data_IF_541096101889
#
_entry.id   IF_541096101889
#
_cell.length_a   1.000
_cell.length_b   1.000
_cell.length_c   1.000
_cell.angle_alpha   90.00
_cell.angle_beta   90.00
_cell.angle_gamma   90.00
#
_symmetry.space_group_name_H-M   'P 1'
#
loop_
_entity.id
_entity.type
_entity.pdbx_description
1 polymer ?
#
# COMPACT_ATOMS: atom_id res chain seq x y z
N UNK A 1 1.43 -12.55 -16.24
CA UNK A 1 0.59 -11.21 -16.51
C UNK A 1 0.59 -11.02 -17.99
N UNK A 2 1.40 -10.58 -18.74
CA UNK A 2 1.58 -10.11 -19.60
C UNK A 2 0.29 -11.22 -21.04
N UNK A 3 0.63 -12.07 -20.96
CA UNK A 3 -0.23 -13.19 -21.03
C UNK A 3 -1.70 -13.19 -20.82
N UNK A 4 -1.78 -12.69 -19.76
CA UNK A 4 -3.24 -12.88 -19.40
C UNK A 4 -3.59 -11.21 -19.75
N UNK A 5 -2.77 -10.20 -19.92
CA UNK A 5 -3.33 -9.11 -20.51
C UNK A 5 -3.43 -9.54 -22.07
N UNK A 6 -3.09 -10.00 -22.80
CA UNK A 6 -3.45 -10.04 -24.04
C UNK A 6 -4.25 -11.19 -24.04
N UNK A 7 -5.12 -12.28 -23.26
CA UNK A 7 -6.16 -12.66 -23.03
C UNK A 7 -7.35 -12.28 -22.49
N UNK A 8 -7.63 -11.05 -21.77
CA UNK A 8 -8.60 -10.09 -21.88
C UNK A 8 -9.01 -9.64 -23.36
N UNK A 9 -7.96 -9.26 -24.20
CA UNK A 9 -8.45 -9.15 -25.70
C UNK A 9 -9.43 -9.65 -26.21
N UNK A 10 -9.66 -10.93 -26.18
CA UNK A 10 -10.28 -11.87 -27.14
C UNK A 10 -12.03 -11.41 -25.79
N UNK A 11 -12.98 -11.51 -26.81
CA UNK A 11 -14.36 -11.44 -26.34
C UNK A 11 -14.61 -11.98 -26.38
N UNK A 12 -15.12 -12.68 -24.97
CA UNK A 12 -15.44 -13.92 -24.90
C UNK A 12 -15.52 -14.26 -23.04
N UNK A 13 -16.05 -14.99 -22.26
CA UNK A 13 -15.93 -15.09 -21.08
C UNK A 13 -14.74 -15.74 -20.93
N UNK A 14 -14.51 -17.16 -21.58
CA UNK A 14 -13.50 -17.73 -21.61
C UNK A 14 -11.97 -16.81 -21.49
N UNK A 15 -12.37 -16.15 -22.15
CA UNK A 15 -11.03 -15.30 -22.41
C UNK A 15 -10.85 -14.58 -21.19
N UNK A 16 -11.70 -13.47 -20.39
CA UNK A 16 -12.26 -12.75 -19.41
C UNK A 16 -11.33 -13.76 -18.27
N UNK A 17 -11.95 -15.15 -18.04
CA UNK A 17 -11.47 -15.96 -16.97
C UNK A 17 -10.26 -16.32 -16.90
N UNK A 18 -9.50 -16.37 -18.00
CA UNK A 18 -8.25 -17.09 -18.71
C UNK A 18 -7.27 -16.00 -18.21
N UNK A 19 -8.07 -14.80 -18.67
CA UNK A 19 -7.06 -13.31 -18.24
C UNK A 19 -6.78 -12.90 -16.91
N UNK A 20 -8.17 -12.81 -16.17
CA UNK A 20 -7.71 -12.35 -14.93
C UNK A 20 -6.87 -13.46 -14.10
N UNK A 21 -7.25 -14.87 -14.52
CA UNK A 21 -6.40 -16.11 -13.98
C UNK A 21 -4.70 -15.74 -14.34
N UNK A 22 -4.79 -15.49 -14.87
CA UNK A 22 -3.23 -15.55 -15.52
C UNK A 22 -2.53 -14.16 -14.83
N UNK A 23 -3.47 -13.42 -14.98
CA UNK A 23 -3.03 -11.85 -14.54
C UNK A 23 -2.28 -11.75 -13.31
N UNK A 24 -3.52 -13.00 -12.12
CA UNK A 24 -3.61 -12.95 -10.57
C UNK A 24 -2.55 -14.03 -10.27
N UNK A 25 -1.84 -15.12 -11.06
CA UNK A 25 -0.79 -16.02 -11.05
C UNK A 25 0.26 -15.27 -11.09
N UNK A 26 0.55 -14.41 -12.33
CA UNK A 26 1.66 -13.74 -12.26
C UNK A 26 1.91 -13.12 -11.77
N UNK A 27 1.16 -12.08 -11.06
CA UNK A 27 0.99 -11.07 -9.91
C UNK A 27 1.51 -12.27 -8.54
N UNK A 28 0.95 -12.88 -8.39
CA UNK A 28 1.33 -14.04 -6.95
C UNK A 28 2.67 -13.87 -6.89
N UNK A 29 3.17 -14.62 -8.28
CA UNK A 29 4.67 -14.81 -7.77
C UNK A 29 5.76 -13.61 -8.35
N UNK A 30 5.34 -12.28 -9.00
CA UNK A 30 6.15 -11.39 -9.61
C UNK A 30 6.85 -10.42 -8.27
N UNK A 31 5.67 -9.89 -7.74
CA UNK A 31 5.58 -9.40 -6.44
C UNK A 31 6.31 -9.33 -4.99
N UNK A 32 6.47 -10.68 -4.81
CA UNK A 32 6.77 -11.33 -3.69
C UNK A 32 8.26 -11.58 -3.73
N UNK A 33 8.82 -11.80 -5.09
CA UNK A 33 10.17 -12.16 -5.41
C UNK A 33 11.13 -10.80 -5.64
N UNK A 34 10.32 -9.40 -6.63
CA UNK A 34 10.58 -8.02 -6.47
C UNK A 34 10.91 -7.30 -5.18
N UNK A 35 10.32 -7.64 -4.67
CA UNK A 35 10.29 -6.69 -2.98
C UNK A 35 11.68 -7.75 -2.26
N UNK A 36 11.67 -9.12 -2.32
CA UNK A 36 12.96 -9.48 -1.37
C UNK A 36 13.85 -9.73 -2.49
N UNK A 37 13.96 -9.74 -3.54
CA UNK A 37 15.46 -9.35 -4.28
C UNK A 37 15.92 -7.77 -3.91
N UNK A 38 14.46 -6.67 -4.26
CA UNK A 38 15.17 -5.20 -3.60
C UNK A 38 15.17 -5.39 -2.28
N UNK A 39 14.79 -5.88 -1.13
CA UNK A 39 15.18 -5.69 0.37
C UNK A 39 16.68 -6.46 0.14
N UNK A 40 17.06 -7.44 -0.68
CA UNK A 40 18.31 -8.36 -0.45
C UNK A 40 19.30 -7.36 -0.45
N UNK A 41 19.15 -6.36 -1.30
CA UNK A 41 20.41 -4.86 -1.78
C UNK A 41 20.89 -4.04 -0.81
N UNK A 42 19.56 -4.46 -0.26
CA UNK A 42 19.93 -3.26 1.15
C UNK A 42 20.88 -4.25 2.74
N UNK A 43 20.40 -5.44 2.70
CA UNK A 43 21.32 -5.82 3.58
C UNK A 43 22.50 -5.32 4.57
N UNK A 44 23.66 -5.10 3.87
CA UNK A 44 24.35 -3.98 4.26
C UNK A 44 24.57 -2.97 4.24
N UNK A 45 23.12 -2.15 4.30
CA UNK A 45 22.62 -1.03 4.42
C UNK A 45 21.44 -0.85 5.43
N UNK A 46 21.26 -1.51 6.23
CA UNK A 46 20.52 -1.90 6.75
C UNK A 46 19.21 -0.43 7.28
N UNK A 47 20.15 0.54 7.86
CA UNK A 47 19.37 2.20 7.80
C UNK A 47 19.17 2.55 6.97
N UNK A 48 19.01 2.39 5.40
CA UNK A 48 18.31 2.81 4.08
C UNK A 48 17.33 2.26 3.93
N UNK A 49 16.81 1.01 4.76
CA UNK A 49 16.01 -0.28 4.24
C UNK A 49 14.84 0.68 4.40
N UNK A 50 14.29 1.91 5.32
CA UNK A 50 13.29 2.42 5.09
C UNK A 50 12.71 3.49 3.58
N UNK A 51 14.18 4.14 3.98
CA UNK A 51 14.03 4.96 2.45
C UNK A 51 13.78 4.23 1.51
N UNK A 52 14.73 3.01 0.62
CA UNK A 52 14.82 2.15 0.15
C UNK A 52 13.07 1.72 -0.24
N UNK A 53 13.06 0.82 0.62
CA UNK A 53 11.58 0.85 0.70
C UNK A 53 10.45 2.01 -0.06
N UNK A 54 10.97 2.95 0.51
CA UNK A 54 9.77 4.67 0.41
C UNK A 54 9.99 4.50 -1.32
N UNK A 55 11.54 4.58 -2.04
CA UNK A 55 11.70 4.80 -3.07
C UNK A 55 10.81 3.69 -3.84
N UNK A 56 10.93 2.38 -3.83
CA UNK A 56 10.28 1.62 -4.28
C UNK A 56 8.76 1.69 -3.98
N UNK A 57 7.77 1.77 -3.06
CA UNK A 57 6.44 2.64 -2.59
C UNK A 57 5.79 3.63 -3.78
N UNK A 58 7.11 4.68 -4.02
CA UNK A 58 7.60 5.62 -5.09
C UNK A 58 6.92 5.57 -6.33
N UNK A 59 7.86 4.52 -6.82
CA UNK A 59 7.66 4.03 -8.22
C UNK A 59 6.31 2.99 -8.46
N UNK A 60 5.64 2.51 -7.46
CA UNK A 60 4.97 1.70 -7.77
C UNK A 60 3.48 2.95 -7.96
N UNK A 61 3.32 3.63 -6.95
CA UNK A 61 2.88 5.09 -7.13
C UNK A 61 2.61 5.71 -8.50
N UNK A 62 3.80 5.93 -8.79
CA UNK A 62 4.02 6.42 -10.04
C UNK A 62 3.71 5.98 -11.30
N UNK A 63 3.99 4.47 -11.13
CA UNK A 63 3.63 3.32 -12.37
C UNK A 63 2.14 3.52 -12.13
N UNK A 64 1.25 3.10 -11.10
CA UNK A 64 0.06 3.57 -10.56
C UNK A 64 -0.96 4.33 -11.30
N UNK A 65 -0.10 5.57 -11.22
CA UNK A 65 -0.76 6.84 -11.57
C UNK A 65 -0.61 7.00 -13.41
N UNK A 66 0.28 6.29 -13.78
CA UNK A 66 0.83 6.72 -15.05
C UNK A 66 0.64 5.67 -16.20
N UNK A 67 -0.30 3.84 -15.25
CA UNK A 67 -0.89 3.20 -15.53
C UNK A 67 -2.34 3.23 -15.91
N UNK A 68 -3.19 3.87 -14.79
CA UNK A 68 -4.79 4.54 -15.16
C UNK A 68 -4.38 5.31 -15.70
N UNK A 69 -3.92 6.25 -15.76
CA UNK A 69 -4.32 7.53 -17.13
C UNK A 69 -4.12 6.94 -18.43
N UNK A 70 -3.47 6.07 -18.53
CA UNK A 70 -2.67 5.88 -19.86
C UNK A 70 -3.89 5.11 -20.47
N UNK A 71 -3.82 4.02 -19.59
CA UNK A 71 -4.83 2.72 -20.09
C UNK A 71 -6.18 2.97 -19.78
N UNK A 72 -6.34 3.80 -19.15
CA UNK A 72 -8.44 4.24 -18.91
C UNK A 72 -8.57 5.14 -19.94
N UNK A 73 -7.51 6.31 -20.33
CA UNK A 73 -7.68 6.78 -21.49
C UNK A 73 -7.82 6.53 -22.66
N UNK A 74 -6.90 5.36 -23.01
CA UNK A 74 -6.64 4.78 -24.41
C UNK A 74 -8.34 4.00 -23.78
N UNK A 75 -8.94 3.53 -23.21
CA UNK A 75 -9.67 2.64 -22.95
C UNK A 75 -11.15 3.68 -23.54
N UNK A 76 -11.46 4.46 -23.06
CA UNK A 76 -12.27 5.99 -23.02
C UNK A 76 -12.55 5.99 -24.45
N UNK A 77 -11.49 6.07 -25.04
CA UNK A 77 -11.31 7.01 -25.95
C UNK A 77 -11.33 5.97 -27.28
N UNK A 78 -10.26 4.96 -27.39
CA UNK A 78 -10.00 3.82 -28.62
C UNK A 78 -11.19 2.20 -27.85
N UNK A 79 -11.66 1.93 -27.25
CA UNK A 79 -12.06 0.72 -26.28
C UNK A 79 -10.94 -0.18 -25.29
N UNK A 80 -11.58 -0.45 -24.39
CA UNK A 80 -10.83 -1.11 -23.67
C UNK A 80 -9.53 -2.35 -23.94
N UNK A 81 -9.97 -2.91 -25.25
CA UNK A 81 -8.96 -3.31 -26.15
C UNK A 81 -7.73 -3.33 -26.04
N UNK A 82 -7.50 -1.92 -26.64
CA UNK A 82 -6.99 -1.17 -26.65
C UNK A 82 -5.32 -1.10 -25.45
N UNK A 83 -6.25 -0.90 -24.59
CA UNK A 83 -5.73 -0.67 -23.18
C UNK A 83 -5.04 -1.58 -22.88
N UNK A 84 -5.88 -3.12 -22.72
CA UNK A 84 -5.37 -4.22 -22.60
C UNK A 84 -3.88 -4.47 -23.32
N UNK A 85 -4.05 -4.37 -24.47
CA UNK A 85 -2.48 -4.78 -25.57
C UNK A 85 -1.45 -3.91 -25.05
N UNK A 86 -2.04 -2.21 -24.67
CA UNK A 86 -1.07 -1.41 -24.14
C UNK A 86 -0.08 -2.04 -22.53
N UNK A 87 -1.62 -2.56 -21.66
CA UNK A 87 -0.74 -3.52 -20.67
C UNK A 87 0.16 -4.24 -20.53
N UNK A 88 -0.54 -5.29 -21.70
CA UNK A 88 0.41 -6.26 -22.24
C UNK A 88 1.31 -5.78 -22.51
N UNK A 89 2.01 -5.35 -23.42
CA UNK A 89 3.58 -4.45 -23.94
C UNK A 89 4.35 -4.31 -22.75
N UNK A 90 3.19 -3.03 -21.66
CA UNK A 90 4.69 -2.70 -20.76
C UNK A 90 4.70 -3.71 -19.96
N UNK A 91 3.93 -4.80 -19.83
CA UNK A 91 4.59 -5.71 -18.78
C UNK A 91 5.39 -6.63 -19.29
N UNK A 92 5.54 -6.81 -21.05
CA UNK A 92 6.98 -7.69 -21.51
C UNK A 92 8.02 -6.29 -21.61
N UNK A 93 7.66 -5.17 -22.10
CA UNK A 93 9.13 -4.03 -21.54
C UNK A 93 9.70 -4.59 -20.05
N UNK A 94 8.75 -4.69 -19.33
CA UNK A 94 9.18 -5.37 -17.44
C UNK A 94 10.28 -6.13 -17.69
N UNK A 95 10.14 -7.08 -18.06
CA UNK A 95 11.17 -8.03 -18.38
C UNK A 95 12.79 -7.68 -18.70
N UNK A 96 12.60 -6.68 -19.48
CA UNK A 96 14.10 -6.22 -20.17
C UNK A 96 15.03 -5.31 -18.48
N UNK A 97 14.91 -4.74 -17.72
CA UNK A 97 15.49 -4.52 -16.31
C UNK A 97 15.92 -6.01 -15.75
N UNK A 98 14.99 -6.71 -15.69
CA UNK A 98 14.92 -8.34 -14.76
C UNK A 98 16.56 -8.66 -15.32
N UNK A 99 16.26 -8.76 -17.10
CA UNK A 99 17.49 -9.69 -17.72
C UNK A 99 18.36 -8.73 -17.16
N UNK A 100 18.73 -7.43 -17.12
CA UNK A 100 20.20 -7.00 -16.94
C UNK A 100 20.46 -6.57 -15.80
N UNK A 101 19.26 -6.92 -14.66
CA UNK A 101 19.77 -7.08 -13.01
C UNK A 101 20.41 -7.99 -13.13
N UNK A 102 21.89 -8.25 -12.12
CA UNK A 102 22.46 -9.10 -11.16
C UNK A 102 21.45 -9.31 -10.22
N UNK A 103 21.59 -10.60 -10.02
CA UNK A 103 21.01 -11.59 -8.60
C UNK A 103 21.81 -11.31 -7.68
N UNK A 104 21.51 -10.90 -6.56
CA UNK A 104 22.13 -10.52 -4.92
C UNK A 104 22.33 -11.94 -4.58
N UNK A 105 23.83 -12.19 -4.81
CA UNK A 105 23.78 -13.24 -3.67
C UNK A 105 24.23 -13.28 -2.20
N UNK A 106 23.04 -13.30 -1.69
CA UNK A 106 22.54 -13.18 0.14
C UNK A 106 23.86 -14.48 0.87
N UNK A 107 24.78 -14.95 0.20
CA UNK A 107 25.48 -15.80 1.00
C UNK A 107 25.78 -15.66 2.44
N UNK A 108 26.76 -14.44 2.69
CA UNK A 108 27.16 -13.78 3.98
C UNK A 108 25.95 -12.80 4.67
N UNK A 109 24.83 -13.81 5.12
CA UNK A 109 24.42 -12.50 5.94
C UNK A 109 24.70 -13.11 7.93
N UNK A 110 25.45 -11.97 7.90
CA UNK A 110 26.07 -11.79 9.60
C UNK A 110 24.99 -11.70 10.16
N UNK A 111 24.47 -12.72 11.39
CA UNK A 111 23.53 -12.63 12.16
C UNK A 111 23.55 -11.99 12.93
N UNK A 112 22.92 -10.57 12.98
CA UNK A 112 22.62 -9.52 13.69
C UNK A 112 22.98 -10.11 15.17
N UNK A 113 22.94 -9.32 16.19
CA UNK A 113 22.87 -9.80 16.99
C UNK A 113 21.68 -9.80 18.08
N UNK A 114 20.67 -9.66 17.36
CA UNK A 114 19.22 -9.86 17.63
C UNK A 114 18.49 -11.28 17.96
N UNK A 115 18.04 -11.84 19.32
CA UNK A 115 17.62 -13.01 19.16
C UNK A 115 16.36 -13.65 18.42
N UNK A 116 16.49 -14.64 18.17
CA UNK A 116 15.32 -15.76 17.00
C UNK A 116 14.05 -14.89 17.70
N UNK A 117 13.69 -15.36 18.93
CA UNK A 117 12.60 -14.83 19.39
C UNK A 117 12.41 -13.37 19.48
N UNK A 118 13.23 -12.66 19.33
CA UNK A 118 12.36 -11.10 19.25
C UNK A 118 12.58 -10.56 17.77
N UNK A 119 12.85 -11.18 16.96
CA UNK A 119 12.74 -11.64 15.74
C UNK A 119 11.28 -11.87 14.70
N UNK A 120 11.14 -13.23 15.32
CA UNK A 120 9.51 -13.89 15.16
C UNK A 120 8.32 -12.95 15.84
N UNK A 121 8.82 -12.08 17.25
CA UNK A 121 8.06 -11.69 18.10
C UNK A 121 7.52 -10.04 17.04
N UNK A 122 8.75 -9.60 16.52
CA UNK A 122 8.64 -8.21 15.88
C UNK A 122 8.40 -8.32 14.59
N UNK A 123 8.20 -9.51 13.83
CA UNK A 123 7.55 -9.73 12.68
C UNK A 123 6.40 -10.16 12.72
N UNK A 124 5.58 -10.99 13.78
CA UNK A 124 3.94 -11.48 14.17
C UNK A 124 3.34 -9.58 14.13
N UNK A 125 4.23 -9.35 15.34
CA UNK A 125 3.30 -8.00 15.52
C UNK A 125 3.60 -7.09 14.23
N UNK A 126 4.52 -7.00 13.13
CA UNK A 126 4.10 -6.57 12.10
C UNK A 126 2.89 -6.85 11.08
N UNK A 127 3.53 -7.95 11.04
CA UNK A 127 1.58 -8.44 10.35
C UNK A 127 0.55 -8.33 10.70
N UNK A 128 -0.06 -8.59 12.38
CA UNK A 128 -0.83 -8.22 12.55
C UNK A 128 -1.43 -6.81 12.88
N UNK A 129 -0.28 -5.72 13.16
CA UNK A 129 -0.63 -4.28 12.90
C UNK A 129 -0.96 -3.62 11.59
N UNK A 130 0.09 -4.36 10.40
CA UNK A 130 0.10 -3.74 9.01
C UNK A 130 -1.74 -3.96 8.59
N UNK A 131 -1.78 -6.05 8.87
CA UNK A 131 -3.18 -6.16 8.50
C UNK A 131 -4.18 -5.74 8.97
N UNK A 132 -4.03 -5.41 10.33
CA UNK A 132 -5.21 -4.31 10.71
C UNK A 132 -5.58 -2.94 9.63
N UNK A 133 -4.24 -2.33 9.80
CA UNK A 133 -4.46 -1.48 8.90
C UNK A 133 -5.13 -1.41 7.81
N UNK A 134 -4.68 -2.00 7.25
CA UNK A 134 -4.94 -2.34 5.50
C UNK A 134 -6.60 -2.60 5.25
N UNK A 135 -6.73 -3.78 6.89
CA UNK A 135 -8.36 -3.88 6.57
C UNK A 135 -9.30 -2.98 6.83
N UNK A 136 -8.85 -1.98 7.95
CA UNK A 136 -9.28 -0.96 8.40
C UNK A 136 -9.82 -0.19 7.31
N UNK A 137 -8.94 0.27 6.62
CA UNK A 137 -8.19 1.33 5.62
C UNK A 137 -9.34 0.73 4.22
N UNK A 138 -9.59 -0.61 3.63
CA UNK A 138 -10.48 -1.39 2.63
C UNK A 138 -11.86 -1.21 3.68
N UNK A 139 -12.21 -1.40 4.83
CA UNK A 139 -13.48 -1.06 4.73
C UNK A 139 -13.88 0.64 4.81
N UNK A 140 -12.80 1.63 5.62
CA UNK A 140 -13.24 3.22 5.44
C UNK A 140 -12.95 3.97 3.99
N UNK A 141 -12.36 3.15 2.87
CA UNK A 141 -12.61 3.34 1.54
C UNK A 141 -13.63 3.08 0.87
N UNK A 142 -14.60 2.26 1.35
CA UNK A 142 -16.19 2.44 0.86
C UNK A 142 -16.61 3.99 1.10
N UNK A 143 -16.63 4.67 2.01
CA UNK A 143 -16.58 5.77 2.26
C UNK A 143 -16.15 6.70 1.66
N UNK A 144 -14.75 6.51 0.84
CA UNK A 144 -13.84 7.59 0.33
C UNK A 144 -14.68 7.31 -1.09
N UNK A 145 -14.64 6.44 -1.61
CA UNK A 145 -14.62 6.17 -2.98
C UNK A 145 -15.95 6.61 -3.71
N UNK A 146 -17.03 6.34 -2.55
CA UNK A 146 -18.50 7.54 -2.52
C UNK A 146 -18.63 8.68 -2.92
N UNK A 147 -17.52 9.58 -2.07
CA UNK A 147 -17.47 10.99 -2.21
C UNK A 147 -16.31 11.07 -3.32
N UNK A 148 -15.72 10.17 -3.96
CA UNK A 148 -14.94 10.34 -4.85
C UNK A 148 -15.84 10.68 -6.46
N UNK A 149 -16.53 9.49 -6.19
CA UNK A 149 -17.90 9.38 -7.68
C UNK A 149 -18.53 10.52 -7.03
N UNK A 150 -19.13 11.02 -5.62
CA UNK A 150 -19.89 12.47 -5.96
C UNK A 150 -19.30 13.71 -6.13
N UNK A 151 -17.73 14.50 -5.77
CA UNK A 151 -17.20 15.05 -6.24
C UNK A 151 -16.68 15.05 -7.96
N UNK A 152 -16.74 13.98 -8.47
CA UNK A 152 -16.20 14.02 -9.52
C UNK A 152 -17.70 14.37 -10.43
N UNK A 153 -19.15 14.54 -10.41
CA UNK A 153 -20.34 14.89 -10.58
C UNK A 153 -20.36 16.37 -10.56
N UNK A 154 -20.27 16.88 -8.93
CA UNK A 154 -20.57 18.01 -8.12
C UNK A 154 -19.47 19.23 -8.50
N UNK A 155 -17.94 18.62 -8.80
CA UNK A 155 -17.10 19.43 -8.87
C UNK A 155 -17.45 20.62 -10.10
N UNK A 156 -16.95 21.83 -10.07
CA UNK A 156 -16.73 22.73 -11.08
C UNK A 156 -15.45 22.60 -11.61
N UNK A 157 -14.58 21.57 -11.47
CA UNK A 157 -13.28 21.22 -11.97
C UNK A 157 -13.21 20.32 -13.28
N UNK A 158 -13.39 20.68 -14.23
CA UNK A 158 -13.48 19.99 -15.58
C UNK A 158 -12.42 18.61 -15.03
N UNK A 159 -12.64 18.05 -14.53
CA UNK A 159 -11.66 16.45 -14.90
C UNK A 159 -12.43 15.29 -14.66
N UNK A 160 -11.71 14.53 -15.85
CA UNK A 160 -12.13 13.34 -16.12
C UNK A 160 -12.31 12.50 -14.89
N UNK A 161 -13.28 11.57 -15.10
CA UNK A 161 -13.75 10.34 -13.79
C UNK A 161 -12.51 9.75 -13.47
N UNK A 162 -11.75 9.29 -14.75
CA UNK A 162 -10.38 8.44 -14.48
C UNK A 162 -9.22 9.75 -13.64
N UNK A 163 -9.73 10.40 -13.95
CA UNK A 163 -8.16 11.18 -13.28
C UNK A 163 -8.74 12.08 -11.77
N UNK A 164 -9.91 12.05 -11.22
CA UNK A 164 -10.43 11.55 -9.67
C UNK A 164 -10.25 10.01 -9.27
N UNK A 165 -10.13 9.00 -9.51
CA UNK A 165 -9.92 8.13 -9.47
C UNK A 165 -7.95 7.72 -9.15
N UNK A 166 -7.22 8.78 -9.55
CA UNK A 166 -6.06 8.92 -9.29
C UNK A 166 -5.54 10.09 -8.28
N UNK A 167 -6.33 10.82 -7.91
CA UNK A 167 -6.16 11.87 -6.96
C UNK A 167 -5.52 11.60 -5.67
N UNK A 168 -5.70 10.91 -5.40
CA UNK A 168 -4.88 10.19 -4.22
C UNK A 168 -3.59 9.88 -4.39
N UNK A 169 -3.36 8.91 -5.44
CA UNK A 169 -1.54 8.95 -5.88
C UNK A 169 -1.25 10.22 -6.21
N UNK A 170 -1.45 11.43 -6.50
CA UNK A 170 -0.90 12.33 -6.73
C UNK A 170 -0.83 13.05 -5.65
N UNK A 171 -1.46 12.79 -4.52
CA UNK A 171 -0.48 13.25 -3.16
C UNK A 171 0.32 12.44 -2.48
N UNK A 172 -0.18 11.22 -2.88
CA UNK A 172 1.16 10.66 -1.78
C UNK A 172 2.30 10.50 -2.91
N UNK A 173 2.93 10.78 -4.24
CA UNK A 173 4.06 11.32 -4.98
C UNK A 173 5.14 12.32 -4.23
N UNK A 174 4.43 13.89 -3.83
CA UNK A 174 5.40 14.79 -3.12
C UNK A 174 5.29 14.39 -1.83
N UNK A 175 4.86 13.57 -0.80
CA UNK A 175 4.81 13.08 0.22
C UNK A 175 6.12 11.99 0.40
N UNK A 176 5.68 11.21 -0.70
CA UNK A 176 6.92 9.89 -0.96
C UNK A 176 8.46 10.66 -1.05
N UNK A 177 8.27 11.52 -1.66
CA UNK A 177 9.79 12.45 -1.59
C UNK A 177 10.48 13.12 -0.31
N UNK A 178 9.65 13.34 0.20
CA UNK A 178 9.62 14.31 1.84
C UNK A 178 10.00 13.12 2.17
N UNK A 179 9.23 11.60 2.43
CA UNK A 179 9.20 11.02 3.31
C UNK A 179 11.14 9.82 3.18
N UNK A 180 11.44 9.69 1.25
CA UNK A 180 12.48 9.39 1.28
C UNK A 180 13.76 10.40 1.86
N UNK A 181 13.81 11.61 1.74
CA UNK A 181 14.69 12.50 2.17
C UNK A 181 14.63 11.88 4.05
N UNK A 182 13.17 12.58 4.78
CA UNK A 182 13.68 11.80 5.99
C UNK A 182 13.85 10.81 6.76
N UNK A 183 13.82 9.58 5.72
CA UNK A 183 14.30 8.55 6.50
C UNK A 183 15.66 8.22 6.26
N UNK A 184 15.94 8.41 4.96
CA UNK A 184 17.25 9.08 4.49
C UNK A 184 18.53 9.76 5.91
N UNK A 185 18.25 10.81 6.13
CA UNK A 185 19.31 11.29 6.69
C UNK A 185 18.51 11.14 8.52
N UNK A 186 17.19 11.26 8.43
CA UNK A 186 16.87 11.39 10.01
C UNK A 186 16.47 9.54 10.59
N UNK A 187 17.21 8.65 10.88
CA UNK A 187 17.06 7.29 11.46
C UNK A 187 15.46 7.77 12.56
N UNK A 188 14.40 6.65 12.61
CA UNK A 188 13.81 6.64 13.56
C UNK A 188 13.41 4.85 13.53
N UNK A 189 12.89 4.20 14.42
CA UNK A 189 12.63 3.16 14.35
C UNK A 189 11.46 2.97 13.88
N UNK A 190 11.42 1.51 13.25
CA UNK A 190 9.86 1.49 12.08
C UNK A 190 8.50 1.54 12.75
N UNK A 191 8.91 0.43 14.34
CA UNK A 191 7.41 0.87 14.98
C UNK A 191 6.64 2.07 15.01
N UNK A 192 7.65 3.32 15.61
CA UNK A 192 7.55 4.72 15.30
C UNK A 192 6.59 5.07 14.03
N UNK A 193 7.33 4.31 13.32
CA UNK A 193 6.55 4.93 11.86
C UNK A 193 5.60 4.22 11.49
N UNK A 194 4.88 2.65 11.92
CA UNK A 194 3.86 2.64 11.77
C UNK A 194 2.73 3.41 12.77
N UNK A 195 3.36 3.81 14.21
CA UNK A 195 2.77 4.58 14.57
C UNK A 195 2.48 5.90 14.42
N UNK A 196 3.13 6.41 14.01
CA UNK A 196 2.66 7.58 12.83
C UNK A 196 1.53 7.53 11.91
N UNK A 197 2.05 6.12 11.24
CA UNK A 197 1.13 5.57 10.01
C UNK A 197 -0.66 5.64 10.56
N UNK A 198 -0.76 5.33 11.84
CA UNK A 198 -2.18 4.86 12.75
C UNK A 198 -2.46 6.37 12.88
N UNK A 199 -1.90 7.40 13.33
CA UNK A 199 -2.31 8.77 14.17
C UNK A 199 -2.65 9.37 12.46
N UNK A 200 -1.87 9.34 11.74
CA UNK A 200 -2.33 10.60 10.38
C UNK A 200 -3.58 9.44 9.43
N UNK A 201 -3.65 8.25 9.89
CA UNK A 201 -4.95 7.68 8.98
C UNK A 201 -6.01 7.95 10.01
N UNK A 202 -6.17 7.57 11.46
CA UNK A 202 -6.70 8.43 12.26
C UNK A 202 -7.44 9.71 11.62
N UNK A 203 -6.64 10.90 12.11
CA UNK A 203 -6.65 11.94 11.31
C UNK A 203 -7.61 12.45 9.72
N UNK A 204 -6.89 11.62 8.76
CA UNK A 204 -7.67 11.42 8.01
C UNK A 204 -9.23 11.16 7.89
N UNK A 205 -9.65 10.21 8.60
CA UNK A 205 -10.66 9.87 8.64
C UNK A 205 -11.83 10.78 9.65
N UNK A 206 -11.40 10.82 10.41
CA UNK A 206 -11.79 11.99 11.04
C UNK A 206 -12.22 13.52 10.46
N UNK A 207 -10.94 13.72 9.73
CA UNK A 207 -11.78 15.05 8.85
C UNK A 207 -12.72 14.86 7.15
N UNK A 208 -12.77 13.02 7.03
CA UNK A 208 -13.42 12.78 6.47
C UNK A 208 -15.42 12.79 6.52
N UNK A 209 -14.89 12.37 8.15
CA UNK A 209 -16.50 12.41 8.78
C UNK A 209 -16.72 13.83 9.06
N UNK A 210 -16.11 14.66 8.81
CA UNK A 210 -16.46 16.12 8.83
C UNK A 210 -17.36 16.46 7.51
N UNK A 211 -17.41 15.54 6.39
CA UNK A 211 -18.01 15.51 5.20
C UNK A 211 -19.60 15.24 5.69
N UNK A 212 -20.49 15.87 5.14
CA UNK A 212 -21.86 14.72 5.51
C UNK A 212 -22.24 13.94 4.29
N UNK A 213 -23.53 13.43 4.48
CA UNK A 213 -23.51 12.34 3.38
C UNK A 213 -23.93 12.35 1.92
N UNK A 214 -24.44 13.86 1.66
CA UNK A 214 -24.65 14.60 0.64
C UNK A 214 -23.79 15.55 0.41
N UNK A 215 -22.17 15.71 -0.09
CA UNK A 215 -21.73 16.67 -0.15
C UNK A 215 -21.99 17.83 -1.14
N UNK A 216 -21.54 19.27 -0.51
CA UNK A 216 -21.68 20.08 -2.09
C UNK A 216 -20.35 20.36 -2.40
N UNK A 217 -19.84 21.16 -3.37
CA UNK A 217 -18.92 21.16 -3.89
C UNK A 217 -17.51 22.04 -2.57
N UNK A 218 -18.58 22.90 -1.92
CA UNK A 218 -17.65 23.29 -0.57
C UNK A 218 -16.83 22.50 -0.15
N UNK A 219 -16.82 21.35 0.69
CA UNK A 219 -16.34 20.22 0.99
C UNK A 219 -15.08 19.31 0.00
N UNK A 220 -14.78 19.91 -1.08
CA UNK A 220 -14.23 19.44 -2.07
C UNK A 220 -13.04 19.63 -1.49
N UNK A 221 -12.63 20.53 -1.00
CA UNK A 221 -11.38 20.64 -0.29
C UNK A 221 -10.50 20.14 0.97
N UNK A 222 -12.11 20.16 2.12
CA UNK A 222 -11.73 18.86 3.16
C UNK A 222 -11.83 17.54 2.62
N UNK A 223 -12.31 17.21 1.59
CA UNK A 223 -11.78 16.02 1.12
C UNK A 223 -10.21 15.60 0.41
N UNK A 224 -10.01 16.26 0.06
CA UNK A 224 -8.48 16.78 -0.53
C UNK A 224 -7.36 17.12 0.51
N UNK A 225 -7.75 17.67 1.31
CA UNK A 225 -6.77 17.44 3.06
C UNK A 225 -6.81 16.45 3.30
N UNK A 226 -7.96 15.45 3.41
CA UNK A 226 -8.15 14.22 3.84
C UNK A 226 -7.23 13.09 2.98
N UNK A 227 -7.21 13.16 1.86
CA UNK A 227 -6.25 12.44 0.75
C UNK A 227 -5.07 12.97 1.17
N UNK A 228 -4.48 13.92 1.59
CA UNK A 228 -2.94 14.21 2.05
C UNK A 228 -2.71 13.82 3.14
N UNK A 229 -3.74 13.31 4.56
CA UNK A 229 -3.03 12.92 5.31
C UNK A 229 -3.42 11.40 5.64
N UNK A 230 -4.00 10.82 4.80
CA UNK A 230 -4.48 9.40 4.20
C UNK A 230 -2.80 9.03 3.30
N UNK A 231 -2.26 9.67 2.45
CA UNK A 231 -0.74 9.91 1.53
C UNK A 231 -0.17 9.96 2.63
N UNK A 232 -0.24 10.51 3.69
CA UNK A 232 1.27 10.30 5.19
C UNK A 232 0.90 9.45 5.63
N UNK A 233 -0.33 8.77 6.13
CA UNK A 233 -0.60 7.65 6.65
C UNK A 233 0.19 5.91 5.85
N UNK A 234 -0.49 5.49 4.79
CA UNK A 234 0.06 4.74 3.76
C UNK A 234 1.61 4.74 3.78
N UNK A 235 2.04 5.85 3.40
CA UNK A 235 3.63 6.19 3.08
C UNK A 235 4.74 5.24 4.66
N UNK A 236 3.71 5.85 6.07
CA UNK A 236 4.43 5.23 7.14
C UNK A 236 4.11 3.59 7.34
N UNK A 237 3.09 3.20 6.38
CA UNK A 237 3.27 1.69 6.49
C UNK A 237 3.18 0.51 5.23
N UNK A 238 2.91 0.88 4.19
CA UNK A 238 3.21 0.29 3.19
C UNK A 238 4.72 -0.28 2.86
N UNK A 239 5.86 0.88 2.97
CA UNK A 239 6.96 0.57 2.81
C UNK A 239 7.76 -0.32 3.71
N UNK A 240 7.54 0.47 5.50
CA UNK A 240 7.94 -0.10 6.62
C UNK A 240 7.89 -1.58 6.73
N UNK A 241 6.24 -2.42 6.39
CA UNK A 241 6.26 -3.64 6.66
C UNK A 241 7.48 -4.59 5.58
N UNK A 242 7.50 -3.96 4.24
CA UNK A 242 8.81 -4.31 3.73
C UNK A 242 10.24 -4.61 3.90
N UNK A 243 10.40 -3.12 5.05
CA UNK A 243 11.78 -2.75 5.54
C UNK A 243 11.62 -4.16 6.88
N UNK A 244 11.08 -3.81 8.04
CA UNK A 244 10.46 -4.69 9.08
C UNK A 244 11.15 -6.67 8.24
N UNK A 245 10.06 -6.62 7.52
CA UNK A 245 10.32 -8.13 6.84
C UNK A 245 12.13 -8.72 6.59
N UNK A 246 12.47 -7.52 5.80
CA UNK A 246 14.07 -7.51 5.63
C UNK A 246 15.08 -7.73 6.96
N UNK A 247 14.61 -6.80 7.28
CA UNK A 247 15.31 -6.35 8.72
C UNK A 247 16.15 -7.60 9.28
N UNK A 248 14.80 -8.29 9.30
CA UNK A 248 14.31 -9.43 10.86
C UNK A 248 14.45 -11.19 10.37
N UNK A 249 13.70 -11.14 9.00
CA UNK A 249 14.12 -12.69 8.67
C UNK A 249 15.31 -13.02 7.69
N UNK A 250 15.90 -14.33 7.57
CA UNK A 250 16.80 -15.06 6.85
C UNK A 250 16.32 -14.43 5.51
N UNK A 251 17.31 -14.42 4.69
CA UNK A 251 17.10 -13.82 3.29
C UNK A 251 16.68 -15.00 2.20
N UNK A 252 16.72 -16.62 2.24
CA UNK A 252 16.23 -17.84 2.34
C UNK A 252 15.23 -17.55 2.28
N UNK A 253 14.24 -17.37 3.03
CA UNK A 253 13.31 -16.96 3.52
C UNK A 253 12.46 -15.90 3.37
N UNK A 254 12.84 -14.92 2.67
CA UNK A 254 12.42 -13.31 2.27
C UNK A 254 11.58 -13.39 1.19
N UNK A 255 11.03 -14.29 0.56
CA UNK A 255 10.22 -14.08 -0.32
C UNK A 255 8.99 -14.65 -0.15
N UNK A 256 9.15 -16.01 0.62
CA UNK A 256 7.97 -16.21 1.30
C UNK A 256 7.39 -15.57 2.43
N UNK A 257 7.61 -14.79 3.28
CA UNK A 257 7.26 -13.93 4.20
C UNK A 257 6.89 -12.45 3.56
N UNK A 258 7.21 -11.99 2.53
CA UNK A 258 6.99 -11.06 1.77
C UNK A 258 5.89 -11.64 1.24
N UNK A 259 5.46 -12.60 0.57
CA UNK A 259 3.98 -13.31 0.10
C UNK A 259 3.11 -13.01 1.68
N UNK A 260 3.55 -13.90 2.61
CA UNK A 260 2.52 -13.89 3.53
C UNK A 260 2.25 -12.44 4.57
N UNK A 261 2.81 -11.64 3.83
CA UNK A 261 2.99 -10.20 4.80
C UNK A 261 0.90 -9.19 3.47
N UNK A 262 0.53 -10.11 2.42
CA UNK A 262 -0.82 -10.17 2.38
C UNK A 262 -1.64 -10.48 3.10
N UNK A 263 -1.41 -11.89 3.47
CA UNK A 263 -2.38 -12.84 3.95
C UNK A 263 -2.91 -12.50 5.00
N UNK A 264 -2.59 -11.03 6.13
CA UNK A 264 -3.65 -10.81 7.45
C UNK A 264 -4.64 -9.53 6.29
N UNK A 265 -4.38 -9.27 5.84
CA UNK A 265 -5.12 -7.74 4.95
C UNK A 265 -6.40 -8.85 4.51
N UNK A 266 -6.02 -9.82 3.74
CA UNK A 266 -7.16 -10.77 2.99
C UNK A 266 -7.92 -11.31 3.89
N UNK A 267 -7.28 -12.07 5.00
CA UNK A 267 -8.72 -12.98 6.03
C UNK A 267 -9.13 -11.67 6.11
N UNK A 268 -9.06 -10.67 7.04
CA UNK A 268 -9.88 -9.36 7.48
C UNK A 268 -10.49 -8.97 6.40
N UNK A 269 -10.30 -8.82 4.75
CA UNK A 269 -11.09 -8.23 4.33
C UNK A 269 -12.29 -9.47 3.91
N UNK A 270 -11.93 -10.70 3.89
CA UNK A 270 -12.76 -12.31 4.16
C UNK A 270 -14.02 -12.09 5.03
N UNK A 271 -13.69 -11.24 6.45
CA UNK A 271 -14.14 -11.04 7.12
C UNK A 271 -15.80 -10.06 7.07
N UNK A 272 -14.66 -8.86 6.92
CA UNK A 272 -15.74 -7.87 6.93
C UNK A 272 -16.49 -8.02 5.33
N UNK A 273 -16.37 -9.08 4.10
CA UNK A 273 -16.86 -9.16 2.95
C UNK A 273 -18.39 -9.95 3.43
N UNK A 274 -18.31 -10.83 4.95
CA UNK A 274 -19.56 -10.91 5.41
C UNK A 274 -20.40 -9.51 5.88
N UNK A 275 -20.35 -8.90 5.54
CA UNK A 275 -20.88 -7.55 6.70
C UNK A 275 -20.31 -6.23 5.75
N UNK A 276 -20.31 -6.88 4.00
CA UNK A 276 -20.68 -6.11 2.80
C UNK A 276 -21.64 -5.27 2.73
N UNK A 277 -22.96 -5.82 2.66
CA UNK A 277 -23.96 -5.03 2.71
C UNK A 277 -24.40 -4.05 3.96
N UNK A 278 -24.27 -4.10 4.70
CA UNK A 278 -24.34 -3.37 5.65
C UNK A 278 -23.26 -1.88 5.56
N UNK A 279 -22.08 -2.25 5.19
CA UNK A 279 -21.35 -1.61 5.25
C UNK A 279 -21.47 -0.29 3.78
N UNK A 280 -21.61 -1.24 2.55
CA UNK A 280 -21.92 -0.16 1.57
C UNK A 280 -23.73 0.28 1.93
N UNK A 281 -24.34 0.10 2.45
CA UNK A 281 -25.85 0.95 3.27
C UNK A 281 -25.56 1.88 3.67
N UNK A 282 -24.35 1.81 4.66
CA UNK A 282 -23.74 2.70 5.45
C UNK A 282 -22.40 3.18 5.57
N UNK A 283 -22.17 3.81 4.49
CA UNK A 283 -20.77 4.26 3.99
C UNK A 283 -19.78 4.98 5.56
N UNK A 284 -20.75 5.70 5.97
CA UNK A 284 -20.49 6.64 7.22
C UNK A 284 -20.52 5.56 8.38
N UNK A 285 -20.63 3.98 8.80
CA UNK A 285 -20.51 3.06 9.59
C UNK A 285 -18.97 2.53 9.85
N UNK A 286 -18.17 2.08 8.34
CA UNK A 286 -17.35 2.39 7.97
C UNK A 286 -16.19 3.07 7.94
N UNK A 287 -16.42 3.78 8.15
CA UNK A 287 -15.70 5.36 8.43
C UNK A 287 -15.38 5.26 10.25
N UNK A 288 -16.19 5.34 10.46
CA UNK A 288 -16.64 5.29 11.97
C UNK A 288 -15.75 4.57 12.76
N UNK A 289 -15.79 3.09 11.99
CA UNK A 289 -15.26 2.01 12.92
C UNK A 289 -13.88 2.37 12.22
N UNK A 290 -13.47 2.50 11.03
CA UNK A 290 -12.17 3.28 10.75
C UNK A 290 -11.50 4.14 11.91
N UNK A 291 -12.13 5.08 12.20
CA UNK A 291 -11.34 6.54 13.44
C UNK A 291 -11.04 5.79 14.60
N UNK A 292 -11.89 4.43 15.46
CA UNK A 292 -12.14 4.18 16.48
C UNK A 292 -10.95 2.85 16.41
N UNK A 293 -11.32 2.06 15.19
CA UNK A 293 -9.12 1.28 15.31
C UNK A 293 -8.05 1.74 14.32
N UNK A 294 -7.86 2.86 13.93
CA UNK A 294 -7.26 3.38 13.83
C UNK A 294 -6.36 4.03 14.95
N UNK A 295 -7.24 4.86 15.56
CA UNK A 295 -7.03 5.60 16.90
C UNK A 295 -6.38 4.30 18.82
N UNK A 296 -7.35 3.34 18.30
CA UNK A 296 -7.02 2.78 19.05
C UNK A 296 -5.62 1.95 19.27
N UNK A 297 -5.23 1.34 17.62
CA UNK A 297 -4.11 0.68 17.63
C UNK A 297 -2.95 1.97 17.63
N UNK A 298 -2.85 3.24 17.23
CA UNK A 298 -2.72 3.83 17.24
C UNK A 298 -1.73 4.22 18.95
N UNK A 299 -3.10 4.06 19.72
CA UNK A 299 -2.25 4.08 21.19
C UNK A 299 -1.77 3.17 21.78
N UNK A 300 -2.01 1.91 21.31
CA UNK A 300 -1.02 0.82 21.51
C UNK A 300 -0.05 0.71 21.40
N UNK A 301 0.90 1.24 19.68
CA UNK A 301 1.77 1.49 19.38
C UNK A 301 2.85 2.72 20.11
N UNK A 302 1.74 3.71 20.49
CA UNK A 302 2.53 4.70 21.20
C UNK A 302 3.03 4.04 23.16
N UNK A 303 2.47 3.25 23.23
CA UNK A 303 2.68 2.57 24.49
C UNK A 303 3.78 1.32 24.10
N UNK A 304 3.62 0.42 23.05
CA UNK A 304 5.01 0.55 22.99
C UNK A 304 5.71 0.26 22.64
N UNK A 305 6.15 1.72 21.50
CA UNK A 305 7.20 2.55 21.39
C UNK A 305 7.96 3.19 22.52
N UNK A 306 6.75 3.23 24.02
CA UNK A 306 7.74 4.21 24.68
C UNK A 306 8.14 3.34 25.94
N UNK A 307 7.55 2.03 25.82
CA UNK A 307 8.20 0.75 26.19
C UNK A 307 9.51 0.29 26.13
N UNK A 308 9.47 0.39 24.83
CA UNK A 308 10.68 0.27 24.10
C UNK A 308 11.74 0.91 24.51
N UNK A 309 11.73 1.66 24.41
CA UNK A 309 12.81 3.06 24.73
C UNK A 309 13.06 2.48 25.80
N UNK A 310 11.86 2.70 27.06
CA UNK A 310 12.92 2.17 28.53
C UNK A 310 13.86 1.11 28.72
N UNK A 311 13.40 0.27 27.81
CA UNK A 311 14.01 -0.90 28.10
C UNK A 311 15.65 -0.99 27.42
N UNK A 312 15.46 -0.46 26.36
CA UNK A 312 17.49 -0.03 25.49
C UNK A 312 17.37 1.04 27.02
N UNK A 313 16.93 2.03 27.73
CA UNK A 313 17.94 2.86 28.40
C UNK A 313 18.08 2.41 29.79
N UNK A 314 17.48 0.95 30.16
CA UNK A 314 17.85 0.21 31.54
C UNK A 314 19.04 -0.96 31.23
N UNK A 315 19.65 -1.29 30.16
CA UNK A 315 20.52 -2.23 29.76
C UNK A 315 21.60 -1.81 29.50
N UNK A 316 22.16 -0.44 29.59
CA UNK A 316 23.71 0.51 29.56
C UNK A 316 23.61 1.15 30.54
#
# INVERSE_FOLDING_TARGET
QAIGAFSLCIPSTTGLYLGLFLVVLGSGFFTPNILSNFGKSYLNKTKLLDSGFTIFYLAINLGSFLGISLIGYSGEKFGYNIGFVISGILMLLSIVPIIISKEFNSEEFEKGETSISKRILNILIAFIVVGVFWGIYEISNIRIFDLQMQFSEISAWNISKSLWQTIGSIFTLPISLVAIVLWTFFYSSQFFKLMVGFIFGAISFGILFLIPEIPTENHTITYLISLVFLGISEIHIAPIIHSILTKYTNPKYLAILMSLAFLPTRLISLIFGLFNDKLYDNPMLGLKIGIVGMTVVGIGLIGYVWWNKKTTYNTV
#
